data_IF_496453464003
#
_entry.id   IF_496453464003
#
_cell.length_a   1.000
_cell.length_b   1.000
_cell.length_c   1.000
_cell.angle_alpha   90.00
_cell.angle_beta   90.00
_cell.angle_gamma   90.00
#
_symmetry.space_group_name_H-M   'P 1'
#
loop_
_entity.id
_entity.type
_entity.pdbx_description
1 polymer ?
#
# COMPACT_ATOMS: atom_id res chain seq x y z
N UNK A 1 -14.53 25.81 -17.07
CA UNK A 1 -15.16 25.39 -15.96
C UNK A 1 -14.56 23.54 -16.09
N UNK A 2 -15.11 22.68 -17.40
CA UNK A 2 -15.07 21.63 -17.04
C UNK A 2 -13.08 21.31 -17.21
N UNK A 3 -12.29 22.46 -17.69
CA UNK A 3 -10.97 22.24 -17.53
C UNK A 3 -10.48 22.49 -15.78
N UNK A 4 -11.44 23.20 -15.25
CA UNK A 4 -10.74 23.17 -13.68
C UNK A 4 -11.41 22.00 -12.96
N UNK A 5 -12.48 21.20 -13.71
CA UNK A 5 -12.98 19.87 -13.32
C UNK A 5 -11.50 18.88 -13.56
N UNK A 6 -11.11 18.97 -14.40
CA UNK A 6 -10.66 17.82 -14.71
C UNK A 6 -9.23 18.00 -14.16
N UNK A 7 -8.73 19.50 -13.99
CA UNK A 7 -7.29 19.44 -13.46
C UNK A 7 -7.39 19.18 -12.19
N UNK A 8 -8.47 19.49 -11.24
CA UNK A 8 -8.56 18.59 -9.62
C UNK A 8 -9.43 17.53 -9.59
N UNK A 9 -9.50 16.76 -10.25
CA UNK A 9 -9.17 15.32 -10.38
C UNK A 9 -7.98 14.75 -10.98
N UNK A 10 -7.23 15.68 -11.61
CA UNK A 10 -5.64 14.97 -12.19
C UNK A 10 -5.43 15.49 -10.41
N UNK A 11 -5.37 16.46 -10.02
CA UNK A 11 -4.80 16.67 -8.39
C UNK A 11 -5.06 15.60 -7.69
N UNK A 12 -6.42 15.09 -7.34
CA UNK A 12 -6.73 14.09 -6.28
C UNK A 12 -6.21 12.89 -6.60
N UNK A 13 -6.28 12.54 -7.76
CA UNK A 13 -5.46 10.99 -8.22
C UNK A 13 -4.14 11.11 -8.23
N UNK A 14 -3.43 11.91 -8.23
CA UNK A 14 -2.25 12.24 -8.08
C UNK A 14 -1.62 11.99 -6.69
N UNK A 15 -2.71 13.05 -5.97
CA UNK A 15 -2.53 12.85 -4.02
C UNK A 15 -2.62 11.66 -3.36
N UNK A 16 -3.71 10.73 -4.39
CA UNK A 16 -4.26 9.36 -3.52
C UNK A 16 -2.80 8.68 -4.38
N UNK A 17 -2.35 8.48 -5.17
CA UNK A 17 -0.74 7.90 -5.59
C UNK A 17 0.12 7.82 -4.92
N UNK A 18 0.29 9.43 -4.34
CA UNK A 18 1.36 9.92 -3.55
C UNK A 18 1.31 9.16 -2.36
N UNK A 19 0.29 8.75 -1.83
CA UNK A 19 -0.18 8.21 -0.81
C UNK A 19 -0.15 7.11 -0.76
N UNK A 20 -0.46 6.38 -1.99
CA UNK A 20 0.18 4.86 -1.86
C UNK A 20 1.38 4.34 -1.59
N UNK A 21 2.13 5.64 -2.81
CA UNK A 21 3.90 5.03 -3.04
C UNK A 21 4.54 5.17 -1.62
N UNK A 22 3.67 6.67 -0.58
CA UNK A 22 4.22 6.55 0.60
C UNK A 22 4.35 5.15 1.70
N UNK A 23 3.43 4.70 1.08
CA UNK A 23 2.48 3.29 2.02
C UNK A 23 3.57 1.89 1.64
N UNK A 24 3.52 2.10 0.21
CA UNK A 24 4.54 1.02 -0.08
C UNK A 24 5.91 1.45 0.35
N UNK A 25 6.43 2.59 0.02
CA UNK A 25 7.95 2.51 0.48
C UNK A 25 7.56 2.04 2.38
N UNK A 26 7.15 2.52 3.15
CA UNK A 26 6.55 1.99 4.33
C UNK A 26 6.96 0.51 4.59
N UNK A 27 6.11 0.12 3.98
CA UNK A 27 5.98 -1.19 4.50
C UNK A 27 7.63 -1.93 4.07
N UNK A 28 7.65 -1.74 2.55
CA UNK A 28 8.89 -2.08 2.20
C UNK A 28 10.58 -1.68 3.06
N UNK A 29 10.23 -0.62 4.03
CA UNK A 29 11.20 -0.42 5.20
C UNK A 29 11.14 -1.19 6.58
N UNK A 30 9.91 -1.84 6.68
CA UNK A 30 9.75 -3.01 7.63
C UNK A 30 10.58 -3.78 7.62
N UNK A 31 10.95 -4.34 8.44
CA UNK A 31 11.94 -5.39 9.00
C UNK A 31 11.06 -6.61 9.20
N UNK A 32 11.39 -8.05 8.75
CA UNK A 32 10.83 -8.89 8.88
C UNK A 32 9.81 -9.27 9.61
N UNK A 33 9.95 -9.13 10.79
CA UNK A 33 9.40 -9.44 12.11
C UNK A 33 7.99 -8.35 11.95
N UNK A 34 8.21 -6.63 11.26
CA UNK A 34 7.28 -5.97 11.75
C UNK A 34 5.89 -6.55 10.62
N UNK A 35 6.82 -6.85 9.65
CA UNK A 35 5.84 -6.94 8.08
C UNK A 35 5.16 -8.16 8.24
N UNK A 36 5.80 -9.44 8.96
CA UNK A 36 5.00 -10.71 9.21
C UNK A 36 3.71 -9.87 10.33
N UNK A 37 4.19 -9.28 11.22
CA UNK A 37 2.87 -8.53 12.38
C UNK A 37 2.14 -7.98 11.50
N UNK A 38 2.45 -7.12 11.37
CA UNK A 38 1.44 -6.54 9.84
C UNK A 38 0.78 -7.43 8.66
N UNK A 39 1.00 -8.09 8.30
CA UNK A 39 0.44 -9.22 7.67
C UNK A 39 -0.51 -10.24 7.88
N UNK A 40 -0.20 -10.52 9.53
CA UNK A 40 -1.17 -11.34 10.52
C UNK A 40 -2.38 -10.34 10.57
N UNK A 41 -2.44 -8.83 11.37
CA UNK A 41 -3.50 -8.23 11.46
C UNK A 41 -4.18 -8.18 10.33
N UNK A 42 -3.89 -8.41 8.83
CA UNK A 42 -4.84 -8.33 7.78
C UNK A 42 -5.19 -10.12 7.31
N UNK A 43 -4.46 -11.20 7.62
CA UNK A 43 -4.76 -12.17 7.20
C UNK A 43 -6.49 -12.43 7.43
N UNK A 44 -6.83 -12.23 7.76
CA UNK A 44 -8.64 -12.67 8.31
C UNK A 44 -9.43 -11.26 7.89
N UNK A 45 -8.84 -10.62 7.00
CA UNK A 45 -9.53 -9.44 6.91
C UNK A 45 -10.10 -9.36 5.24
N UNK A 46 -10.68 -8.63 4.96
CA UNK A 46 -10.89 -7.91 3.29
C UNK A 46 -9.80 -7.44 2.59
N UNK A 47 -9.43 -8.27 1.38
CA UNK A 47 -8.18 -7.66 0.45
C UNK A 47 -8.56 -6.03 0.70
N UNK A 48 -7.34 -5.39 0.84
CA UNK A 48 -6.91 -4.30 0.46
C UNK A 48 -5.32 -4.10 0.15
N UNK A 49 -5.55 -2.81 -0.45
CA UNK A 49 -3.85 -2.53 -1.27
C UNK A 49 -3.11 -2.70 -0.01
N UNK A 50 -2.95 -2.31 1.18
CA UNK A 50 -2.13 -2.78 2.36
C UNK A 50 -1.90 -3.94 2.25
N UNK A 51 -2.36 -4.86 2.50
CA UNK A 51 -2.58 -6.39 2.68
C UNK A 51 -1.96 -6.82 1.43
N UNK A 52 -2.24 -6.61 0.15
CA UNK A 52 -1.48 -6.39 -0.99
C UNK A 52 -0.23 -6.50 -0.33
N UNK A 53 0.29 -5.03 -0.97
CA UNK A 53 1.69 -4.47 -0.37
C UNK A 53 2.59 -5.66 0.49
N UNK A 54 2.11 -5.78 1.78
CA UNK A 54 2.45 -6.19 2.94
C UNK A 54 2.54 -7.88 1.78
N UNK A 55 2.07 -8.83 1.05
CA UNK A 55 1.69 -10.14 1.02
C UNK A 55 2.82 -9.90 -0.29
N UNK A 56 2.90 -8.96 -1.23
CA UNK A 56 3.99 -8.84 -2.40
C UNK A 56 5.34 -8.86 -1.70
N UNK A 57 5.37 -7.84 -0.38
CA UNK A 57 6.63 -7.79 0.09
C UNK A 57 6.80 -8.86 0.78
N UNK A 58 6.34 -9.92 1.46
CA UNK A 58 6.66 -10.70 2.13
C UNK A 58 7.14 -12.05 1.06
N UNK A 59 6.36 -11.92 -0.09
CA UNK A 59 6.83 -12.84 -1.47
C UNK A 59 8.12 -12.71 -2.08
N UNK A 60 8.48 -11.53 -2.28
CA UNK A 60 9.78 -10.86 -2.73
C UNK A 60 10.78 -11.10 -1.45
N UNK A 61 10.83 -11.50 0.12
CA UNK A 61 11.80 -11.95 0.90
C UNK A 61 11.40 -13.39 1.26
N UNK A 62 10.76 -13.62 0.47
CA UNK A 62 10.17 -15.32 1.31
C UNK A 62 10.24 -15.67 2.34
N UNK A 63 9.72 -14.87 2.97
CA UNK A 63 9.20 -15.39 4.62
C UNK A 63 7.66 -15.43 4.44
N UNK A 64 6.90 -16.29 5.50
CA UNK A 64 5.13 -16.49 5.29
C UNK A 64 5.01 -16.72 6.82
N UNK A 65 3.75 -16.30 6.85
CA UNK A 65 3.10 -16.61 8.24
C UNK A 65 3.15 -17.65 8.84
#
# INVERSE_FOLDING_TARGET
MLKIRTKRRATETGRALERLAAVEASVKALGDQDLLDLADIFAAGDPTPLREMAGDEMRRRDIRL
#
